data_IF_422131854312
#
_entry.id   IF_422131854312
#
_cell.length_a   1.000
_cell.length_b   1.000
_cell.length_c   1.000
_cell.angle_alpha   90.00
_cell.angle_beta   90.00
_cell.angle_gamma   90.00
#
_symmetry.space_group_name_H-M   'P 1'
#
loop_
_entity.id
_entity.type
_entity.pdbx_description
1 polymer ?
#
# COMPACT_ATOMS: atom_id res chain seq x y z
N UNK A 1 87.58 -0.51 -10.97
CA UNK A 1 87.03 -0.37 -9.57
C UNK A 1 85.78 -0.10 -9.53
N UNK A 2 84.13 -0.36 -9.32
CA UNK A 2 83.32 0.38 -8.99
C UNK A 2 81.87 0.98 -10.08
N UNK A 3 81.34 -0.47 -10.14
CA UNK A 3 80.18 -0.88 -10.85
C UNK A 3 78.92 0.75 -9.73
N UNK A 4 78.29 1.10 -11.50
CA UNK A 4 77.14 2.00 -10.95
C UNK A 4 76.14 1.47 -10.47
N UNK A 5 75.33 1.41 -9.49
CA UNK A 5 74.34 0.28 -9.22
C UNK A 5 73.29 1.04 -10.19
N UNK A 6 72.29 -0.06 -10.41
CA UNK A 6 70.92 0.41 -10.60
C UNK A 6 70.11 -0.20 -9.52
N UNK A 7 68.93 0.62 -9.22
CA UNK A 7 67.89 0.43 -8.69
C UNK A 7 66.49 1.74 -8.81
N UNK A 8 66.06 1.09 -9.84
CA UNK A 8 64.50 1.22 -10.49
C UNK A 8 63.75 1.31 -9.08
N UNK A 9 62.86 2.34 -8.31
CA UNK A 9 62.17 2.37 -7.63
C UNK A 9 60.79 2.59 -8.10
N UNK A 10 59.85 1.78 -8.46
CA UNK A 10 58.41 1.93 -8.73
C UNK A 10 57.50 2.19 -8.02
N UNK A 11 57.03 3.28 -7.14
CA UNK A 11 56.11 2.88 -6.34
C UNK A 11 54.07 3.55 -7.14
N UNK A 12 53.93 1.88 -7.15
CA UNK A 12 52.95 1.48 -7.80
C UNK A 12 51.62 1.94 -6.38
N UNK A 13 50.82 3.27 -6.29
CA UNK A 13 49.81 3.16 -5.62
C UNK A 13 48.69 2.50 -6.33
N UNK A 14 48.20 1.76 -5.53
CA UNK A 14 47.44 0.65 -5.66
C UNK A 14 45.86 1.39 -4.87
N UNK A 15 45.28 2.17 -5.49
CA UNK A 15 44.25 2.47 -4.52
C UNK A 15 43.32 1.59 -4.94
N UNK A 16 43.19 1.57 -3.36
CA UNK A 16 41.80 -0.01 -2.66
C UNK A 16 40.56 1.15 -3.27
N UNK A 17 39.69 0.87 -3.98
CA UNK A 17 38.29 1.27 -3.90
C UNK A 17 37.61 0.95 -2.71
N UNK A 18 37.16 1.63 -1.77
CA UNK A 18 36.38 1.44 -1.01
C UNK A 18 34.40 1.22 -1.56
N UNK A 19 34.67 0.31 -1.02
CA UNK A 19 32.94 0.07 -0.36
C UNK A 19 31.76 0.83 -0.49
N UNK A 20 31.34 0.46 -1.42
CA UNK A 20 29.43 0.75 -2.00
C UNK A 20 29.01 -0.47 -2.87
N UNK A 21 29.17 -1.75 -2.79
CA UNK A 21 27.92 -2.69 -3.02
C UNK A 21 26.69 -2.18 -3.17
N UNK A 22 25.89 -2.31 -4.09
CA UNK A 22 24.08 -2.51 -3.97
C UNK A 22 23.83 -3.18 -2.55
N UNK A 23 23.22 -2.40 -1.60
CA UNK A 23 22.44 -3.60 -0.45
C UNK A 23 21.20 -3.96 -1.20
N UNK A 24 21.73 -4.98 -2.13
CA UNK A 24 20.20 -5.32 -2.32
C UNK A 24 19.19 -5.78 -1.26
N UNK A 25 18.37 -5.20 -0.51
CA UNK A 25 17.67 -5.51 0.41
C UNK A 25 16.95 -6.74 -0.33
N UNK A 26 17.62 -8.36 -0.26
CA UNK A 26 16.77 -8.92 -0.93
C UNK A 26 15.48 -8.93 0.41
N UNK A 27 14.00 -9.02 -0.36
CA UNK A 27 12.67 -9.16 -0.05
C UNK A 27 12.63 -10.64 0.63
N UNK A 28 12.52 -10.38 2.05
CA UNK A 28 12.01 -11.26 2.86
C UNK A 28 10.96 -12.39 2.44
N UNK A 29 11.93 -13.26 1.55
CA UNK A 29 11.39 -14.19 0.58
C UNK A 29 10.08 -15.43 1.76
N UNK A 30 8.72 -15.51 1.55
CA UNK A 30 7.93 -16.34 2.01
C UNK A 30 7.39 -15.91 3.04
N UNK A 31 6.06 -14.75 3.12
CA UNK A 31 4.95 -14.70 3.77
C UNK A 31 4.93 -16.15 4.31
N UNK A 32 4.62 -16.82 5.56
CA UNK A 32 3.71 -17.58 5.86
C UNK A 32 2.25 -18.02 5.57
N UNK A 33 2.21 -19.28 4.62
CA UNK A 33 0.98 -19.08 4.21
C UNK A 33 -0.23 -19.09 4.88
N UNK A 34 -0.13 -19.21 6.07
CA UNK A 34 -1.79 -18.87 6.74
C UNK A 34 -1.55 -17.06 7.10
N UNK A 35 -1.07 -16.45 6.51
CA UNK A 35 -0.67 -15.36 6.32
C UNK A 35 -1.39 -14.66 5.20
N UNK A 36 -1.52 -15.52 4.32
CA UNK A 36 -1.95 -15.19 3.09
C UNK A 36 -3.78 -15.38 2.93
N UNK A 37 -3.59 -16.44 3.82
CA UNK A 37 -5.01 -16.83 3.86
C UNK A 37 -6.23 -16.20 4.60
N UNK A 38 -5.68 -14.99 5.12
CA UNK A 38 -6.82 -13.98 5.45
C UNK A 38 -6.90 -12.64 4.12
N UNK A 39 -7.79 -12.55 4.06
CA UNK A 39 -8.29 -11.53 3.01
C UNK A 39 -8.51 -10.35 3.85
N UNK A 40 -8.70 -10.25 5.06
CA UNK A 40 -8.58 -8.87 5.65
C UNK A 40 -7.23 -8.39 6.12
N UNK A 41 -6.16 -9.02 5.68
CA UNK A 41 -4.56 -8.57 5.57
C UNK A 41 -3.82 -7.89 4.82
N UNK A 42 -3.02 -6.91 5.27
CA UNK A 42 -2.56 -6.69 4.26
C UNK A 42 -1.01 -7.03 3.98
N UNK A 43 -0.47 -7.72 2.94
CA UNK A 43 0.22 -8.76 2.35
C UNK A 43 1.29 -7.98 2.00
N UNK A 44 1.28 -6.43 1.63
CA UNK A 44 2.52 -5.53 1.29
C UNK A 44 3.31 -5.75 2.42
N UNK A 45 4.66 -5.95 1.75
CA UNK A 45 6.22 -6.25 2.74
C UNK A 45 6.20 -4.81 3.22
N UNK A 46 6.05 -4.76 4.62
CA UNK A 46 6.47 -3.17 5.54
C UNK A 46 7.85 -3.10 5.36
N UNK A 47 8.15 -1.63 4.68
CA UNK A 47 9.45 -0.74 5.17
C UNK A 47 9.09 -0.42 6.45
N UNK A 48 10.35 -0.64 6.63
CA UNK A 48 10.32 -0.66 8.32
C UNK A 48 10.87 0.99 8.55
N UNK A 49 11.06 1.85 7.52
CA UNK A 49 11.64 2.79 7.25
C UNK A 49 10.69 4.07 6.91
N UNK A 50 9.26 3.27 6.66
CA UNK A 50 7.88 3.93 6.40
C UNK A 50 7.36 4.33 7.66
N UNK A 51 6.78 5.31 7.24
CA UNK A 51 5.57 6.19 8.31
C UNK A 51 4.47 5.32 8.11
N UNK A 52 4.00 4.73 9.09
CA UNK A 52 2.85 3.75 9.65
C UNK A 52 0.88 4.57 8.55
N UNK A 53 1.64 5.60 8.44
CA UNK A 53 0.38 6.42 7.95
C UNK A 53 0.59 5.67 6.35
N UNK A 54 1.57 5.83 5.95
CA UNK A 54 1.99 5.72 4.35
C UNK A 54 1.67 4.10 3.95
N UNK A 55 2.06 3.84 5.08
CA UNK A 55 1.76 1.65 4.86
C UNK A 55 0.68 1.46 4.59
N UNK A 56 -0.74 2.23 5.90
CA UNK A 56 -1.94 1.95 5.98
C UNK A 56 -2.60 2.08 4.54
N UNK A 57 -2.12 3.38 4.18
CA UNK A 57 -2.80 4.10 2.77
C UNK A 57 -2.58 3.05 1.77
N UNK A 58 -1.15 2.34 1.54
CA UNK A 58 -1.08 1.36 -0.04
C UNK A 58 -1.42 0.17 0.69
N UNK A 59 -2.00 -0.22 2.49
CA UNK A 59 -2.60 -1.55 2.41
C UNK A 59 -4.36 -1.02 1.95
N UNK A 60 -4.50 -0.11 2.09
CA UNK A 60 -5.84 0.34 1.54
C UNK A 60 -6.11 0.14 0.27
N UNK A 61 -5.64 0.66 -0.08
CA UNK A 61 -5.15 1.68 -1.83
C UNK A 61 -5.09 -0.62 -2.93
N UNK A 62 -4.10 -0.98 -2.06
CA UNK A 62 -4.22 -2.81 -2.59
C UNK A 62 -5.32 -3.14 -2.41
N UNK A 63 -5.97 -3.10 -1.28
CA UNK A 63 -7.55 -3.88 -0.72
C UNK A 63 -8.85 -3.48 -1.55
N UNK A 64 -8.93 -1.65 -2.16
CA UNK A 64 -10.10 -1.26 -2.39
C UNK A 64 -9.88 -2.14 -3.94
N UNK A 65 -8.40 -1.72 -4.33
CA UNK A 65 -8.38 -2.43 -5.50
C UNK A 65 -8.72 -3.96 -6.00
N UNK A 66 -7.99 -5.22 -5.13
CA UNK A 66 -8.00 -5.74 -5.21
C UNK A 66 -9.77 -6.33 -5.20
N UNK A 67 -10.47 -5.78 -4.37
CA UNK A 67 -11.42 -5.81 -4.39
C UNK A 67 -13.02 -5.13 -4.78
N UNK A 68 -12.05 -4.57 -5.87
CA UNK A 68 -13.06 -3.88 -7.73
C UNK A 68 -13.56 -2.97 -6.86
N UNK A 69 -13.88 -2.33 -6.44
CA UNK A 69 -13.94 -0.88 -5.67
C UNK A 69 -13.61 -0.22 -6.68
N UNK A 70 -12.50 -0.39 -7.57
CA UNK A 70 -11.81 1.19 -8.69
C UNK A 70 -12.44 0.41 -9.77
N UNK A 71 -11.89 1.31 -11.01
CA UNK A 71 -12.24 0.72 -12.49
C UNK A 71 -10.99 -0.25 -13.19
N UNK A 72 -10.20 -0.48 -12.39
CA UNK A 72 -9.56 -2.27 -12.56
C UNK A 72 -10.47 -3.23 -11.92
N UNK A 73 -10.26 -4.38 -13.05
CA UNK A 73 -10.93 -5.44 -12.40
C UNK A 73 -10.37 -6.02 -11.21
N UNK A 74 -11.31 -6.73 -10.13
CA UNK A 74 -11.13 -7.44 -9.22
C UNK A 74 -9.84 -8.33 -9.41
N UNK A 75 -9.20 -8.66 -8.14
CA UNK A 75 -8.36 -9.77 -8.69
C UNK A 75 -8.81 -11.14 -9.02
N UNK A 76 -8.02 -12.01 -9.38
CA UNK A 76 -8.43 -13.06 -9.76
C UNK A 76 -8.63 -14.25 -9.00
N UNK A 77 -7.92 -14.19 -7.85
CA UNK A 77 -7.44 -14.97 -6.57
C UNK A 77 -9.09 -14.29 -5.50
N UNK A 78 -9.65 -15.70 -5.81
CA UNK A 78 -11.34 -15.45 -4.80
C UNK A 78 -10.79 -15.57 -3.41
N UNK A 79 -9.48 -15.88 -2.92
CA UNK A 79 -9.20 -16.03 -1.47
C UNK A 79 -9.23 -14.66 -1.17
N UNK A 80 -8.71 -14.04 -1.71
CA UNK A 80 -8.40 -12.35 -1.80
C UNK A 80 -10.03 -11.53 -1.86
N UNK A 81 -11.19 -11.93 -1.88
CA UNK A 81 -12.19 -11.28 -1.86
C UNK A 81 -13.13 -11.20 -0.67
N UNK A 82 -13.29 -10.20 0.19
CA UNK A 82 -13.36 -10.03 1.25
C UNK A 82 -15.42 -9.23 1.01
N UNK A 83 -16.00 -10.05 1.88
CA UNK A 83 -17.85 -9.42 1.87
C UNK A 83 -17.76 -8.73 3.08
N UNK A 84 -18.68 -7.46 2.45
CA UNK A 84 -18.72 -6.48 3.26
C UNK A 84 -20.20 -6.57 4.00
N UNK A 85 -20.33 -5.96 4.98
CA UNK A 85 -21.51 -6.75 6.45
C UNK A 85 -22.93 -5.83 5.87
N UNK A 86 -22.83 -4.88 4.30
CA UNK A 86 -23.83 -4.89 4.11
C UNK A 86 -24.39 -5.66 2.31
N UNK A 87 -23.49 -6.28 2.21
CA UNK A 87 -23.24 -6.99 0.77
C UNK A 87 -24.26 -8.52 1.23
N UNK A 88 -24.77 -9.18 -0.47
CA UNK A 88 -25.31 -9.82 0.14
C UNK A 88 -25.62 -10.74 -1.39
N UNK A 89 -24.88 -12.11 -1.93
CA UNK A 89 -25.88 -12.33 -2.94
C UNK A 89 -24.62 -12.92 -3.76
N UNK A 90 -25.01 -12.86 -5.47
CA UNK A 90 -23.47 -13.78 -5.73
C UNK A 90 -22.00 -12.63 -6.41
N UNK A 91 -21.23 -13.06 -6.15
CA UNK A 91 -20.21 -12.14 -6.70
C UNK A 91 -20.28 -11.36 -7.76
N UNK A 92 -20.92 -11.59 -8.83
CA UNK A 92 -20.69 -10.93 -10.23
C UNK A 92 -22.00 -9.64 -10.18
N UNK A 93 -22.77 -9.81 -8.94
CA UNK A 93 -23.42 -8.67 -8.58
C UNK A 93 -22.84 -7.83 -7.75
N UNK A 94 -21.66 -8.28 -6.61
CA UNK A 94 -21.08 -6.94 -5.47
C UNK A 94 -20.43 -6.60 -6.43
N UNK A 95 -19.54 -7.45 -7.46
CA UNK A 95 -18.64 -6.50 -8.06
C UNK A 95 -19.35 -5.36 -8.91
N UNK A 96 -20.76 -6.11 -9.53
CA UNK A 96 -20.68 -4.99 -10.25
C UNK A 96 -21.57 -3.79 -9.88
N UNK A 97 -21.62 -3.93 -8.07
CA UNK A 97 -22.18 -2.72 -7.06
C UNK A 97 -21.01 -1.77 -6.75
N UNK A 98 -19.75 -2.65 -6.72
CA UNK A 98 -18.30 -1.87 -6.54
C UNK A 98 -17.28 -1.05 -7.54
N UNK A 99 -17.71 -2.00 -8.66
CA UNK A 99 -17.09 -1.51 -10.20
C UNK A 99 -16.55 0.38 -9.99
N UNK A 100 -15.59 0.71 -9.87
CA UNK A 100 -15.34 1.88 -10.35
C UNK A 100 -16.37 2.82 -9.31
N UNK A 101 -16.69 2.56 -7.92
CA UNK A 101 -17.09 3.59 -6.88
C UNK A 101 -15.97 4.37 -5.86
N UNK A 102 -14.76 3.87 -6.23
CA UNK A 102 -14.38 4.71 -5.29
C UNK A 102 -13.09 5.01 -6.30
N UNK A 103 -12.17 6.19 -5.95
CA UNK A 103 -10.76 6.39 -6.51
C UNK A 103 -10.08 5.41 -6.09
N UNK A 104 -9.28 5.13 -6.68
CA UNK A 104 -7.70 4.20 -6.46
C UNK A 104 -6.91 5.16 -5.48
N UNK A 105 -6.49 5.84 -5.44
CA UNK A 105 -5.89 6.58 -4.32
C UNK A 105 -6.69 7.21 -3.31
N UNK A 106 -6.27 7.22 -2.09
CA UNK A 106 -6.30 7.46 -0.95
C UNK A 106 -6.31 9.00 -0.79
N UNK A 107 -7.20 9.67 -0.19
CA UNK A 107 -7.01 11.47 -0.03
C UNK A 107 -6.10 11.46 0.99
N UNK A 108 -6.62 11.07 2.01
CA UNK A 108 -5.56 10.85 3.47
C UNK A 108 -5.54 9.50 4.22
N UNK A 109 -4.79 9.44 4.76
CA UNK A 109 -4.46 8.43 6.38
C UNK A 109 -4.33 8.99 7.22
N UNK A 110 -5.12 8.29 8.13
CA UNK A 110 -4.77 8.88 9.51
C UNK A 110 -4.48 7.53 10.53
N UNK A 111 -3.51 7.40 11.54
CA UNK A 111 -3.55 6.20 12.35
C UNK A 111 -3.33 6.83 14.22
N UNK A 112 -3.71 6.21 14.58
CA UNK A 112 -3.76 6.42 16.19
C UNK A 112 -3.29 5.15 16.52
N UNK A 113 -2.57 4.99 18.08
CA UNK A 113 -2.17 3.57 18.56
C UNK A 113 -3.40 2.08 18.59
N UNK A 114 -4.22 2.29 17.96
CA UNK A 114 -5.35 1.46 17.93
C UNK A 114 -5.83 0.79 16.45
N UNK A 115 -5.58 1.87 15.72
CA UNK A 115 -6.47 1.80 14.22
C UNK A 115 -5.71 3.02 13.22
N UNK A 116 -5.80 2.36 12.45
CA UNK A 116 -5.72 3.16 11.16
C UNK A 116 -7.33 3.67 10.61
N UNK A 117 -7.29 4.60 9.83
CA UNK A 117 -8.53 5.28 8.88
C UNK A 117 -7.72 5.88 7.71
N UNK A 118 -8.50 5.27 6.64
CA UNK A 118 -8.09 5.90 5.14
C UNK A 118 -9.26 6.26 4.87
N UNK A 119 -9.06 7.35 4.07
CA UNK A 119 -10.08 8.11 3.15
C UNK A 119 -10.22 7.52 2.00
N UNK A 120 -11.33 7.39 0.97
CA UNK A 120 -11.24 7.30 -0.16
C UNK A 120 -12.48 8.16 -0.62
N UNK A 121 -12.22 9.29 -1.92
CA UNK A 121 -13.36 9.82 -2.37
C UNK A 121 -14.33 8.75 -3.40
N UNK A 122 -15.56 9.10 -3.06
CA UNK A 122 -16.41 8.71 -3.94
C UNK A 122 -16.42 9.13 -5.81
N UNK A 123 -16.39 8.08 -6.54
CA UNK A 123 -16.45 8.90 -7.65
C UNK A 123 -17.76 8.85 -8.57
N UNK A 124 -18.78 9.43 -7.85
CA UNK A 124 -19.94 9.90 -8.52
C UNK A 124 -20.51 11.44 -8.37
N UNK A 125 -20.73 11.28 -9.86
CA UNK A 125 -20.66 13.06 -9.90
C UNK A 125 -21.52 13.73 -9.06
N UNK A 126 -22.37 13.02 -8.59
CA UNK A 126 -23.45 13.43 -6.96
C UNK A 126 -23.08 13.49 -6.07
N UNK A 127 -22.06 13.17 -5.84
CA UNK A 127 -20.90 12.79 -4.55
C UNK A 127 -19.89 12.88 -4.29
N UNK A 128 -19.66 14.43 -5.22
CA UNK A 128 -18.18 14.80 -5.24
C UNK A 128 -17.30 15.46 -4.00
N UNK A 129 -18.00 15.14 -2.83
CA UNK A 129 -17.21 15.33 -1.47
C UNK A 129 -17.46 14.55 -0.65
N UNK A 130 -18.17 13.07 -1.03
CA UNK A 130 -18.51 11.96 -0.32
C UNK A 130 -17.48 10.82 -0.44
N UNK A 131 -16.94 10.60 0.94
CA UNK A 131 -15.87 9.31 1.12
C UNK A 131 -16.16 8.16 1.85
N UNK A 132 -15.73 6.77 1.34
CA UNK A 132 -15.44 5.90 2.61
C UNK A 132 -14.60 5.77 3.00
N UNK A 133 -14.96 5.07 4.41
CA UNK A 133 -13.62 5.22 5.02
C UNK A 133 -12.78 3.37 4.79
N UNK A 134 -11.92 2.64 4.51
CA UNK A 134 -11.00 1.78 5.16
C UNK A 134 -10.54 1.99 6.27
N UNK A 135 -10.76 0.72 7.52
CA UNK A 135 -10.60 1.13 8.93
C UNK A 135 -9.70 -0.57 8.64
N UNK A 136 -8.56 -0.42 9.72
CA UNK A 136 -7.87 -1.60 10.04
C UNK A 136 -7.36 -1.50 11.07
N UNK A 137 -6.54 -2.10 12.17
CA UNK A 137 -5.70 -2.63 12.55
C UNK A 137 -4.38 -2.03 12.54
N UNK A 138 -3.87 -1.21 14.24
CA UNK A 138 -2.64 -1.04 13.46
C UNK A 138 -0.76 -2.17 13.17
N UNK A 139 -0.99 -3.10 13.14
CA UNK A 139 -0.85 -4.04 12.67
C UNK A 139 -1.00 -4.57 11.22
N UNK A 140 -2.11 -3.60 10.44
CA UNK A 140 -2.45 -3.85 8.83
C UNK A 140 -3.35 -4.89 9.15
N UNK A 141 -4.18 -5.25 9.48
CA UNK A 141 -5.06 -6.91 9.59
C UNK A 141 -6.28 -5.90 9.89
N UNK A 142 -7.45 -6.77 9.74
CA UNK A 142 -9.10 -6.26 10.17
C UNK A 142 -9.22 -5.37 9.08
N UNK A 143 -8.52 -5.20 7.79
CA UNK A 143 -9.35 -4.33 6.89
C UNK A 143 -11.27 -4.70 6.39
N UNK A 144 -11.40 -3.92 6.23
CA UNK A 144 -12.74 -3.43 6.07
C UNK A 144 -13.20 -2.12 6.05
N UNK A 145 -14.10 -1.80 4.14
CA UNK A 145 -14.95 -0.92 4.19
C UNK A 145 -16.08 -0.53 5.39
N UNK A 146 -15.64 0.41 5.95
CA UNK A 146 -17.09 1.01 6.83
C UNK A 146 -18.19 0.97 6.33
N UNK A 147 -19.65 0.93 6.97
CA UNK A 147 -20.45 0.65 6.17
C UNK A 147 -20.81 2.31 6.29
N UNK A 148 -21.17 3.28 5.39
CA UNK A 148 -21.70 4.55 5.38
C UNK A 148 -20.93 5.78 4.58
N UNK A 149 -21.18 7.00 4.50
CA UNK A 149 -20.18 7.50 4.15
C UNK A 149 -20.13 8.80 4.67
N UNK A 150 -18.90 9.59 4.42
CA UNK A 150 -18.63 10.87 5.18
C UNK A 150 -17.87 11.69 4.41
N UNK A 151 -19.08 12.62 4.85
CA UNK A 151 -19.22 14.19 3.59
C UNK A 151 -18.45 15.46 4.35
N UNK A 152 -17.53 15.77 3.51
CA UNK A 152 -17.06 16.73 3.83
C UNK A 152 -17.09 18.18 4.20
N UNK A 153 -18.00 18.89 5.01
CA UNK A 153 -18.59 19.79 5.26
C UNK A 153 -18.06 21.44 4.23
N UNK A 154 -16.99 21.46 4.29
CA UNK A 154 -16.09 22.66 3.55
C UNK A 154 -16.18 22.55 2.46
N UNK A 155 -17.24 21.66 1.38
CA UNK A 155 -17.22 21.40 -0.08
C UNK A 155 -18.42 22.88 -0.41
N UNK A 156 -19.37 22.51 0.80
CA UNK A 156 -20.67 23.54 0.88
C UNK A 156 -19.78 24.95 0.42
N UNK A 157 -19.41 25.40 0.69
CA UNK A 157 -18.70 26.75 0.29
C UNK A 157 -17.87 26.97 -1.43
N UNK A 158 -17.83 25.96 -1.76
CA UNK A 158 -16.93 26.31 -3.18
C UNK A 158 -18.23 26.32 -4.32
N UNK A 159 -19.16 26.11 -4.11
CA UNK A 159 -20.32 25.84 -4.80
C UNK A 159 -21.29 26.58 -4.85
N UNK A 160 -21.05 27.95 -4.05
CA UNK A 160 -22.65 29.37 -3.77
C UNK A 160 -21.65 30.26 -4.41
#
# INVERSE_FOLDING_TARGET
MIHVRSLLGMLALASLACGGGPVHTRAPDQMAPWLLEDPQRCLLMRDLGEGMEFMAQRCAEDFVRQNGYTHEPPTSDETRWVLESNEGGPWHRIFASRLGSLESQASTAQCSMRQCLVLFRLRRPALDCDYRAVTMSQVFTRLRLEPGRIRYVRCSDRQA
#
